data_IF_210994466217
#
_entry.id   IF_210994466217
#
_cell.length_a   1.000
_cell.length_b   1.000
_cell.length_c   1.000
_cell.angle_alpha   90.00
_cell.angle_beta   90.00
_cell.angle_gamma   90.00
#
_symmetry.space_group_name_H-M   'P 1'
#
loop_
_entity.id
_entity.type
_entity.pdbx_description
1 polymer ?
#
# COMPACT_ATOMS: atom_id res chain seq x y z
N UNK A 1 0.85 12.64 6.08
CA UNK A 1 0.70 13.99 5.89
C UNK A 1 2.92 14.24 5.57
N UNK A 2 2.79 14.86 4.54
CA UNK A 2 4.19 15.73 4.47
C UNK A 2 4.86 16.53 5.43
N UNK A 3 5.94 16.39 6.14
CA UNK A 3 6.78 17.56 6.95
C UNK A 3 8.30 17.33 6.94
N UNK A 4 9.07 18.27 7.59
CA UNK A 4 10.67 18.07 7.29
C UNK A 4 10.60 16.70 8.55
N UNK A 5 11.75 15.89 8.09
CA UNK A 5 11.67 14.76 9.08
C UNK A 5 12.34 15.60 9.78
N UNK A 6 12.32 14.58 11.22
CA UNK A 6 13.24 15.04 12.01
C UNK A 6 12.23 16.52 13.17
N UNK A 7 11.74 17.12 12.35
CA UNK A 7 11.00 18.22 13.09
C UNK A 7 9.85 18.35 14.04
N UNK A 8 9.93 19.28 15.18
CA UNK A 8 8.33 19.27 16.09
C UNK A 8 7.16 19.17 15.47
N UNK A 9 7.27 19.25 14.00
CA UNK A 9 5.78 18.85 13.37
C UNK A 9 5.93 17.25 12.98
N UNK A 10 6.89 16.94 13.02
CA UNK A 10 6.71 14.84 12.19
C UNK A 10 6.64 14.26 13.80
N UNK A 11 7.49 14.85 14.97
CA UNK A 11 6.71 14.31 16.35
C UNK A 11 5.45 14.24 16.88
N UNK A 12 4.65 15.52 16.68
CA UNK A 12 3.34 16.04 16.61
C UNK A 12 2.44 15.24 15.84
N UNK A 13 2.70 14.75 14.30
CA UNK A 13 1.95 14.10 13.57
C UNK A 13 1.66 12.94 13.82
N UNK A 14 3.05 12.24 13.95
CA UNK A 14 3.28 10.72 14.64
C UNK A 14 1.69 10.31 15.57
N UNK A 15 1.45 11.13 16.42
CA UNK A 15 0.70 10.60 17.11
C UNK A 15 -1.50 10.60 16.65
N UNK A 16 -1.25 11.00 15.32
CA UNK A 16 -2.10 11.34 14.45
C UNK A 16 -2.46 9.58 13.89
N UNK A 17 -1.29 8.42 13.90
CA UNK A 17 -1.44 7.29 12.89
C UNK A 17 -2.02 6.68 13.19
N UNK A 18 -2.48 6.12 12.58
CA UNK A 18 -3.89 4.77 12.74
C UNK A 18 -3.08 3.77 12.26
N UNK A 19 -2.77 2.49 12.34
CA UNK A 19 -1.92 1.67 12.43
C UNK A 19 -2.55 0.64 11.14
N UNK A 20 -3.57 0.93 11.01
CA UNK A 20 -4.77 -0.16 10.22
C UNK A 20 -4.36 0.75 8.42
N UNK A 21 -4.19 2.14 8.87
CA UNK A 21 -4.52 2.72 7.84
C UNK A 21 -2.80 2.71 6.79
N UNK A 22 -2.05 2.76 8.14
CA UNK A 22 -0.67 3.17 7.45
C UNK A 22 -0.14 1.22 7.27
N UNK A 23 -0.54 0.19 7.54
CA UNK A 23 -0.25 -0.86 6.88
C UNK A 23 -1.02 -1.11 5.63
N UNK A 24 -2.19 -0.71 5.24
CA UNK A 24 -2.67 -0.43 3.94
C UNK A 24 -1.78 0.38 3.22
N UNK A 25 -1.78 1.55 3.81
CA UNK A 25 -0.68 2.46 2.39
C UNK A 25 0.93 1.89 2.25
N UNK A 26 1.30 1.01 3.36
CA UNK A 26 2.63 1.21 3.19
C UNK A 26 2.72 0.07 2.23
N UNK A 27 1.48 -0.80 2.05
CA UNK A 27 1.50 -2.15 1.01
C UNK A 27 0.98 -1.56 -0.01
N UNK A 28 -0.09 -0.88 -0.16
CA UNK A 28 -0.41 -0.05 -1.46
C UNK A 28 0.69 0.40 -2.61
N UNK A 29 1.15 1.42 -1.33
CA UNK A 29 2.64 1.93 -1.90
C UNK A 29 3.81 1.35 -2.61
N UNK A 30 4.06 0.18 -2.38
CA UNK A 30 5.07 -0.90 -3.33
C UNK A 30 4.12 -1.18 -4.70
N UNK A 31 3.02 -1.00 -4.94
CA UNK A 31 2.66 -0.72 -6.11
C UNK A 31 2.99 0.80 -6.91
N UNK A 32 3.13 1.25 -6.54
CA UNK A 32 3.60 2.72 -7.39
C UNK A 32 4.91 3.14 -6.94
N UNK A 33 6.02 2.09 -6.39
CA UNK A 33 7.13 2.03 -6.55
C UNK A 33 7.85 1.26 -8.10
N UNK A 34 6.81 0.41 -8.24
CA UNK A 34 7.14 -0.77 -9.14
C UNK A 34 6.33 -0.56 -10.50
N UNK A 35 5.58 0.73 -10.82
CA UNK A 35 4.62 0.84 -11.91
C UNK A 35 4.80 2.83 -12.02
N UNK A 36 5.77 3.22 -12.92
CA UNK A 36 5.91 4.62 -13.18
C UNK A 36 5.08 5.25 -13.67
N UNK A 37 3.80 4.98 -12.61
CA UNK A 37 2.74 5.51 -13.02
C UNK A 37 2.17 6.83 -12.15
N UNK A 38 1.66 7.74 -12.97
CA UNK A 38 1.19 8.93 -12.52
C UNK A 38 -0.71 8.69 -11.73
N UNK A 39 -1.30 9.93 -11.34
CA UNK A 39 -2.24 9.75 -10.86
C UNK A 39 -3.80 9.41 -12.12
N UNK A 40 -3.19 9.48 -13.11
CA UNK A 40 -4.35 9.65 -14.69
C UNK A 40 -3.96 8.13 -14.94
N UNK A 41 -2.90 7.51 -14.34
CA UNK A 41 -2.89 5.72 -15.41
C UNK A 41 -4.23 5.02 -14.45
N UNK A 42 -4.48 4.05 -15.30
CA UNK A 42 -5.51 3.18 -15.22
C UNK A 42 -5.41 2.06 -14.15
N UNK A 43 -3.89 1.92 -13.95
CA UNK A 43 -3.24 1.27 -12.91
C UNK A 43 -3.61 1.46 -11.50
N UNK A 44 -3.20 0.33 -10.59
CA UNK A 44 -3.82 0.83 -9.11
C UNK A 44 -3.47 -0.26 -8.09
N UNK A 45 -3.47 -0.24 -6.91
CA UNK A 45 -3.30 -0.95 -5.75
C UNK A 45 -4.46 -0.59 -5.15
N UNK A 46 -5.40 -1.70 -4.38
CA UNK A 46 -6.12 -1.44 -2.78
C UNK A 46 -5.98 -2.53 -1.99
N UNK A 47 -5.93 -2.15 -0.78
CA UNK A 47 -5.86 -3.00 0.12
C UNK A 47 -7.52 -2.74 1.23
N UNK A 48 -7.78 -3.34 2.24
CA UNK A 48 -8.77 -4.00 2.85
C UNK A 48 -8.10 -5.13 4.14
N UNK A 49 -8.42 -4.63 5.42
CA UNK A 49 -8.39 -5.40 6.43
C UNK A 49 -9.25 -5.58 7.64
N UNK A 50 -10.12 -6.93 7.37
CA UNK A 50 -11.03 -7.60 7.89
C UNK A 50 -10.40 -8.39 8.86
N UNK A 51 -11.29 -8.69 9.96
CA UNK A 51 -10.81 -9.90 10.98
C UNK A 51 -9.37 -10.40 11.10
N UNK A 52 -8.54 -9.25 11.05
CA UNK A 52 -6.86 -9.53 11.15
C UNK A 52 -6.71 -9.89 10.31
N UNK A 53 -6.97 -9.99 8.94
CA UNK A 53 -6.85 -10.36 7.41
C UNK A 53 -6.68 -9.12 6.34
N UNK A 54 -5.33 -9.01 5.42
CA UNK A 54 -5.22 -8.01 4.77
C UNK A 54 -5.34 -8.98 3.32
N UNK A 55 -6.32 -8.12 2.80
CA UNK A 55 -6.42 -8.65 1.44
C UNK A 55 -5.99 -7.37 0.70
N UNK A 56 -5.62 -7.97 -0.44
CA UNK A 56 -4.58 -7.10 -1.45
C UNK A 56 -5.27 -7.27 -2.99
N UNK A 57 -5.21 -6.14 -3.46
CA UNK A 57 -5.82 -6.40 -5.13
C UNK A 57 -4.82 -5.31 -5.69
N UNK A 58 -4.07 -5.62 -7.54
CA UNK A 58 -3.55 -4.80 -7.80
C UNK A 58 -4.17 -5.11 -9.24
N UNK A 59 -4.20 -3.83 -10.07
CA UNK A 59 -4.29 -4.08 -11.13
C UNK A 59 -3.70 -3.29 -12.49
N UNK A 60 -3.18 -3.94 -13.44
CA UNK A 60 -1.96 -3.15 -14.60
C UNK A 60 -2.06 -2.61 -15.56
N UNK A 61 -4.15 -1.81 -14.71
CA UNK A 61 -4.82 -1.38 -16.36
C UNK A 61 -5.12 -2.49 -17.81
N UNK A 62 -5.35 -3.65 -17.40
CA UNK A 62 -5.90 -4.98 -17.89
C UNK A 62 -6.54 -5.99 -17.25
N UNK A 63 -5.69 -6.36 -16.28
CA UNK A 63 -6.01 -7.19 -15.64
C UNK A 63 -5.71 -7.09 -13.66
N UNK A 64 -6.66 -7.75 -13.00
CA UNK A 64 -6.20 -7.68 -11.48
C UNK A 64 -6.12 -9.00 -10.97
N UNK A 65 -5.27 -8.81 -10.21
CA UNK A 65 -4.71 -10.50 -9.31
C UNK A 65 -4.90 -9.86 -8.17
N UNK A 66 -5.29 -11.13 -6.91
CA UNK A 66 -6.04 -10.45 -5.64
C UNK A 66 -4.74 -11.48 -4.62
N UNK A 67 -4.54 -11.36 -3.52
CA UNK A 67 -4.07 -12.12 -2.90
C UNK A 67 -4.38 -11.91 -1.08
N UNK A 68 -4.10 -12.40 0.13
CA UNK A 68 -4.43 -12.15 1.09
C UNK A 68 -3.21 -12.35 2.30
N UNK A 69 -2.96 -11.67 3.33
CA UNK A 69 -1.58 -12.01 4.06
C UNK A 69 -2.22 -11.31 5.44
N UNK A 70 -1.43 -11.46 6.39
CA UNK A 70 -1.51 -10.77 7.72
C UNK A 70 -1.05 -9.10 7.38
N UNK A 71 -1.61 -8.29 7.70
CA UNK A 71 -1.04 -6.88 7.33
C UNK A 71 0.39 -6.49 7.70
N UNK A 72 1.05 -7.08 8.94
CA UNK A 72 2.52 -6.62 8.59
C UNK A 72 3.45 -6.97 7.70
N UNK A 73 2.83 -8.31 6.81
CA UNK A 73 3.52 -9.02 5.77
C UNK A 73 3.05 -8.29 4.59
N UNK A 74 2.14 -7.25 4.45
CA UNK A 74 0.97 -6.84 3.27
C UNK A 74 2.60 -5.79 2.12
N UNK A 75 3.34 -5.27 2.66
CA UNK A 75 4.26 -4.90 1.24
C UNK A 75 5.07 -5.77 0.70
N UNK A 76 5.29 -7.11 1.30
CA UNK A 76 5.95 -7.96 0.88
C UNK A 76 4.89 -8.96 -0.13
N UNK A 77 3.90 -8.92 0.36
CA UNK A 77 2.37 -9.66 -0.54
C UNK A 77 2.17 -8.63 -1.60
N UNK A 78 2.09 -8.04 -1.60
CA UNK A 78 1.99 -7.18 -2.83
C UNK A 78 3.21 -6.70 -3.76
N UNK A 79 4.39 -7.35 -3.20
CA UNK A 79 5.32 -7.14 -4.42
C UNK A 79 5.25 -8.73 -4.96
N UNK A 80 5.06 -9.52 -4.41
CA UNK A 80 4.70 -10.76 -5.45
C UNK A 80 3.67 -11.14 -6.09
N UNK A 81 2.26 -10.24 -5.89
CA UNK A 81 1.21 -9.52 -6.57
C UNK A 81 1.66 -9.19 -8.20
N UNK A 82 2.54 -7.80 -7.78
CA UNK A 82 2.89 -7.52 -8.81
C UNK A 82 3.56 -8.15 -9.97
N UNK A 83 4.88 -8.99 -9.09
CA UNK A 83 5.38 -9.55 -10.33
C UNK A 83 5.02 -10.91 -10.93
N UNK A 84 3.72 -11.18 -10.20
CA UNK A 84 2.68 -12.09 -11.07
C UNK A 84 1.61 -11.52 -12.21
N UNK A 85 1.58 -10.29 -12.18
CA UNK A 85 1.01 -9.40 -13.15
C UNK A 85 2.07 -9.01 -14.64
N UNK A 86 3.52 -8.68 -14.28
CA UNK A 86 4.00 -8.88 -15.30
C UNK A 86 4.37 -9.72 -15.77
#
# INVERSE_FOLDING_TARGET
MECKKDSIVSQMISGIKDERTWLSFNAEREFLKAFDTDCASAEGAFTEISDGVMKLTAYDGSKSITGTCDPENGAEKMRELIASLK
#
